data_IF_773248859317
#
_entry.id   IF_773248859317
#
_cell.length_a   1.000
_cell.length_b   1.000
_cell.length_c   1.000
_cell.angle_alpha   90.00
_cell.angle_beta   90.00
_cell.angle_gamma   90.00
#
_symmetry.space_group_name_H-M   'P 1'
#
loop_
_entity.id
_entity.type
_entity.pdbx_description
1 polymer ?
#
# COMPACT_ATOMS: atom_id res chain seq x y z
N UNK A 1 -8.83 6.10 -1.87
CA UNK A 1 -8.64 7.19 -1.03
C UNK A 1 -7.14 7.31 -0.09
N UNK A 2 -6.74 8.38 0.68
CA UNK A 2 -5.43 8.19 1.34
C UNK A 2 -5.27 7.08 2.11
N UNK A 3 -5.17 6.09 2.07
CA UNK A 3 -4.68 4.59 2.88
C UNK A 3 -6.44 4.54 3.75
N UNK A 4 -7.54 4.82 3.44
CA UNK A 4 -8.87 4.94 4.19
C UNK A 4 -9.23 6.09 5.05
N UNK A 5 -8.23 7.69 4.87
CA UNK A 5 -8.33 8.44 5.25
C UNK A 5 -9.61 9.15 4.72
N UNK A 6 -10.74 10.09 4.93
CA UNK A 6 -11.73 10.79 4.11
C UNK A 6 -12.01 11.70 5.24
N UNK A 7 -12.05 12.91 5.06
CA UNK A 7 -12.79 13.92 6.16
C UNK A 7 -14.40 13.83 6.02
N UNK A 8 -14.79 14.11 7.04
CA UNK A 8 -16.49 13.62 7.50
C UNK A 8 -17.13 14.71 6.42
N UNK A 9 -16.90 16.41 5.25
CA UNK A 9 -17.49 16.52 4.51
C UNK A 9 -17.13 16.30 3.22
N UNK A 10 -16.07 15.36 3.22
CA UNK A 10 -15.51 14.59 1.73
C UNK A 10 -16.71 13.80 1.74
N UNK A 11 -16.91 13.02 2.86
CA UNK A 11 -17.67 11.82 2.75
C UNK A 11 -19.40 12.27 2.99
N UNK A 12 -19.80 13.06 3.27
CA UNK A 12 -21.02 13.90 2.97
C UNK A 12 -21.11 13.92 1.49
N UNK A 13 -19.94 14.29 0.83
CA UNK A 13 -20.18 15.34 -0.72
C UNK A 13 -20.58 13.45 -1.25
N UNK A 14 -19.43 12.52 -1.09
CA UNK A 14 -19.57 11.42 -1.69
C UNK A 14 -21.20 10.98 -1.55
N UNK A 15 -21.89 11.00 -0.28
CA UNK A 15 -23.12 10.66 0.02
C UNK A 15 -24.22 11.41 -0.88
N UNK A 16 -24.25 12.72 -1.33
CA UNK A 16 -24.92 13.54 -2.18
C UNK A 16 -24.71 12.97 -3.50
N UNK A 17 -23.25 12.71 -3.74
CA UNK A 17 -23.25 12.18 -5.14
C UNK A 17 -23.69 10.74 -5.30
N UNK A 18 -23.78 9.90 -4.24
CA UNK A 18 -24.71 8.52 -4.56
C UNK A 18 -25.86 9.03 -4.79
N UNK A 19 -26.61 9.92 -4.01
CA UNK A 19 -28.18 10.13 -3.92
C UNK A 19 -28.16 10.66 -5.54
N UNK A 20 -27.44 11.76 -6.09
CA UNK A 20 -27.72 12.80 -7.37
C UNK A 20 -27.40 11.82 -8.27
N UNK A 21 -26.54 10.81 -8.61
CA UNK A 21 -25.94 10.02 -9.46
C UNK A 21 -27.08 8.45 -9.78
N UNK A 22 -27.20 7.98 -8.61
CA UNK A 22 -27.63 6.60 -8.46
C UNK A 22 -28.63 6.80 -6.99
N UNK A 23 -28.51 5.59 -6.49
CA UNK A 23 -29.68 5.34 -5.40
C UNK A 23 -29.27 5.46 -3.95
N UNK A 24 -28.79 6.19 -3.75
CA UNK A 24 -27.75 6.91 -2.38
C UNK A 24 -27.06 5.63 -1.58
N UNK A 25 -26.48 4.61 -2.73
CA UNK A 25 -25.47 3.34 -1.72
C UNK A 25 -24.02 3.85 -1.93
N UNK A 26 -23.47 3.65 -0.80
CA UNK A 26 -22.28 3.86 -0.50
C UNK A 26 -21.24 2.35 0.07
N UNK A 27 -20.47 1.84 -0.54
CA UNK A 27 -19.60 0.54 0.22
C UNK A 27 -18.44 1.46 0.67
N UNK A 28 -18.10 0.52 1.64
CA UNK A 28 -16.21 0.59 1.99
C UNK A 28 -15.94 -0.77 1.45
N UNK A 29 -14.48 -0.75 0.98
CA UNK A 29 -13.32 -1.97 0.57
C UNK A 29 -12.79 -2.68 1.57
N UNK A 30 -12.12 -3.60 1.86
CA UNK A 30 -11.30 -4.23 2.44
C UNK A 30 -9.82 -3.23 1.87
N UNK A 31 -9.61 -2.83 0.86
CA UNK A 31 -8.37 -2.06 0.54
C UNK A 31 -8.80 -0.42 1.01
N UNK A 32 -9.25 -0.13 1.67
CA UNK A 32 -9.68 0.90 2.40
C UNK A 32 -10.07 2.12 1.70
N UNK A 33 -11.29 1.63 0.61
CA UNK A 33 -11.76 2.65 -0.59
C UNK A 33 -12.85 2.53 -0.15
N UNK A 34 -13.86 3.50 -1.03
CA UNK A 34 -15.30 4.06 -1.32
C UNK A 34 -15.83 3.60 -2.46
N UNK A 35 -17.08 2.88 -2.98
CA UNK A 35 -17.20 2.22 -3.89
C UNK A 35 -18.81 3.03 -4.09
N UNK A 36 -19.43 3.70 -5.13
CA UNK A 36 -20.30 4.10 -5.07
C UNK A 36 -21.15 3.29 -6.22
N UNK A 37 -22.55 3.09 -5.44
CA UNK A 37 -22.72 2.41 -6.58
C UNK A 37 -24.48 2.51 -6.82
N UNK A 38 -25.12 1.54 -8.18
CA UNK A 38 -26.07 1.92 -8.40
C UNK A 38 -26.18 3.30 -9.45
N UNK A 39 -24.42 3.39 -10.29
CA UNK A 39 -24.47 4.45 -10.73
C UNK A 39 -25.11 4.27 -12.40
N UNK A 40 -25.46 4.38 -13.01
CA UNK A 40 -26.21 4.38 -14.26
C UNK A 40 -24.84 4.48 -15.49
N UNK A 41 -24.77 3.63 -16.23
CA UNK A 41 -23.38 4.19 -17.37
C UNK A 41 -23.62 5.72 -17.86
N UNK A 42 -24.76 6.15 -18.42
CA UNK A 42 -24.97 7.03 -19.28
C UNK A 42 -24.61 8.38 -17.84
N UNK A 43 -24.18 8.27 -16.77
CA UNK A 43 -23.89 9.13 -15.37
C UNK A 43 -22.51 9.00 -15.15
N UNK A 44 -21.89 8.46 -15.92
CA UNK A 44 -20.95 7.90 -15.36
C UNK A 44 -19.73 9.21 -15.80
N UNK A 45 -20.15 9.54 -16.83
CA UNK A 45 -18.86 10.58 -16.91
C UNK A 45 -19.29 12.23 -16.20
N UNK A 46 -20.40 12.72 -16.78
CA UNK A 46 -21.12 13.59 -15.24
C UNK A 46 -20.58 13.37 -13.77
N UNK A 47 -20.29 12.38 -13.23
CA UNK A 47 -20.07 12.06 -12.15
C UNK A 47 -18.25 12.68 -12.03
N UNK A 48 -18.14 11.63 -12.81
CA UNK A 48 -16.15 11.66 -12.75
C UNK A 48 -15.94 13.73 -13.34
N UNK A 49 -17.04 14.04 -14.03
CA UNK A 49 -16.42 15.76 -13.65
C UNK A 49 -16.71 16.36 -12.46
N UNK A 50 -16.91 15.79 -11.48
CA UNK A 50 -16.71 16.38 -9.72
C UNK A 50 -15.60 16.88 -9.33
N UNK A 51 -15.21 17.98 -8.57
CA UNK A 51 -14.04 18.32 -8.07
C UNK A 51 -13.51 17.11 -6.90
N UNK A 52 -14.53 16.51 -5.98
CA UNK A 52 -14.10 15.64 -5.43
C UNK A 52 -13.07 14.27 -5.80
N UNK A 53 -12.90 14.34 -7.52
CA UNK A 53 -12.02 12.88 -7.94
C UNK A 53 -10.88 13.95 -8.21
N UNK A 54 -10.72 15.09 -8.35
CA UNK A 54 -9.31 15.78 -7.68
C UNK A 54 -8.80 15.33 -6.58
N UNK A 55 -8.96 15.43 -5.48
CA UNK A 55 -8.69 14.63 -4.33
C UNK A 55 -8.70 13.42 -4.25
N UNK A 56 -9.72 12.33 -4.58
CA UNK A 56 -9.54 10.70 -4.32
C UNK A 56 -10.34 9.86 -5.83
N UNK A 57 -8.90 10.30 -6.78
CA UNK A 57 -8.77 9.64 -7.89
C UNK A 57 -9.53 8.60 -8.11
N UNK A 58 -9.86 8.24 -9.47
CA UNK A 58 -10.79 6.66 -9.54
C UNK A 58 -9.94 5.83 -10.58
N UNK A 59 -8.83 6.48 -11.20
CA UNK A 59 -7.28 5.52 -11.62
C UNK A 59 -6.54 6.35 -10.37
N UNK A 60 -5.93 5.59 -9.23
CA UNK A 60 -4.76 5.91 -8.31
C UNK A 60 -3.60 5.42 -9.35
N UNK A 61 -2.71 5.80 -8.76
CA UNK A 61 -1.46 4.82 -9.34
C UNK A 61 -1.50 3.36 -8.47
N UNK A 62 -0.65 2.36 -9.45
CA UNK A 62 -0.35 1.11 -9.21
C UNK A 62 -0.33 0.92 -7.77
N UNK A 63 0.67 1.71 -7.08
CA UNK A 63 1.14 1.21 -5.68
C UNK A 63 -0.09 2.12 -4.61
N UNK A 64 -0.56 3.24 -4.98
CA UNK A 64 -1.26 4.00 -4.18
C UNK A 64 -2.44 3.35 -3.97
N UNK A 65 -3.13 2.87 -5.41
CA UNK A 65 -4.40 2.43 -5.15
C UNK A 65 -4.88 1.49 -4.57
N UNK A 66 -3.53 0.35 -4.13
CA UNK A 66 -3.98 -0.82 -3.54
C UNK A 66 -3.17 -0.70 -2.25
N UNK A 67 -2.36 -0.03 -2.04
CA UNK A 67 -2.08 0.10 -0.48
C UNK A 67 -2.74 -0.03 0.46
N UNK A 68 -2.39 -0.56 1.71
CA UNK A 68 -3.47 -0.46 3.19
C UNK A 68 -2.55 -0.39 4.16
N UNK A 69 -2.90 0.46 4.66
CA UNK A 69 -1.82 0.61 6.46
C UNK A 69 -3.17 0.56 7.48
N UNK A 70 -2.80 -0.03 8.63
CA UNK A 70 -3.29 0.63 10.11
C UNK A 70 -3.53 1.72 10.14
N UNK A 71 -4.25 2.17 11.52
CA UNK A 71 -4.52 3.72 12.17
C UNK A 71 -3.20 4.39 12.48
N UNK A 72 -1.98 3.28 12.65
CA UNK A 72 -1.03 3.63 13.44
C UNK A 72 -1.22 4.54 14.89
N UNK A 73 -0.31 5.05 15.03
CA UNK A 73 -0.17 5.97 16.44
C UNK A 73 -0.58 7.26 16.59
N UNK A 74 -1.61 7.74 15.17
CA UNK A 74 -2.59 8.58 15.58
C UNK A 74 -3.58 8.47 16.26
N UNK A 75 -4.13 7.32 16.16
CA UNK A 75 -5.24 6.61 16.96
C UNK A 75 -4.97 5.29 17.77
N UNK A 76 -4.09 4.39 18.16
CA UNK A 76 -3.56 3.49 18.13
C UNK A 76 -2.63 3.32 19.36
N UNK A 77 -2.58 3.35 20.50
CA UNK A 77 -2.07 3.21 21.67
C UNK A 77 -1.02 1.90 21.41
N UNK A 78 -0.99 1.13 20.85
CA UNK A 78 0.14 -0.16 20.79
C UNK A 78 1.27 0.06 19.57
N UNK A 79 0.67 1.02 18.86
CA UNK A 79 1.23 1.38 17.19
C UNK A 79 2.44 2.26 17.70
N UNK A 80 4.05 2.14 17.41
CA UNK A 80 4.61 2.59 18.04
C UNK A 80 5.21 3.71 16.87
N UNK A 81 4.43 3.54 16.03
CA UNK A 81 4.65 4.39 14.75
C UNK A 81 3.48 5.08 13.63
N UNK A 82 3.66 6.07 12.91
CA UNK A 82 3.08 6.59 12.13
C UNK A 82 3.03 5.71 10.80
N UNK A 83 1.74 4.91 10.22
CA UNK A 83 1.45 4.26 9.37
C UNK A 83 0.38 5.16 7.76
N UNK A 84 -0.54 6.31 8.02
CA UNK A 84 -1.07 6.08 6.94
C UNK A 84 -0.53 7.06 5.66
N UNK A 85 0.38 8.56 6.74
CA UNK A 85 1.11 9.20 5.72
C UNK A 85 2.20 8.90 5.25
N UNK A 86 3.16 8.28 6.13
CA UNK A 86 3.94 7.80 5.01
C UNK A 86 3.94 6.28 4.53
N UNK A 87 2.92 5.41 4.72
CA UNK A 87 2.81 4.66 3.54
C UNK A 87 1.99 5.47 2.36
N UNK A 88 1.39 6.57 2.40
CA UNK A 88 1.07 7.48 1.40
C UNK A 88 2.22 8.19 0.67
N UNK A 89 3.20 8.96 1.42
CA UNK A 89 4.40 9.02 1.08
C UNK A 89 5.45 8.28 -0.13
N UNK A 90 5.65 7.11 0.76
CA UNK A 90 6.12 5.88 0.21
C UNK A 90 5.89 5.62 -1.56
N UNK A 91 4.25 5.64 -1.31
CA UNK A 91 3.83 4.60 -2.33
C UNK A 91 3.63 5.29 -3.77
N UNK A 92 2.89 7.02 -3.07
CA UNK A 92 3.26 8.05 -3.81
C UNK A 92 4.61 8.24 -4.97
N UNK A 93 5.93 8.18 -3.84
CA UNK A 93 6.98 8.19 -4.53
C UNK A 93 7.00 6.96 -5.71
N UNK A 94 7.04 5.77 -5.50
CA UNK A 94 6.72 4.59 -6.45
C UNK A 94 6.39 5.07 -7.22
N UNK A 95 5.04 5.53 -7.63
CA UNK A 95 4.12 5.52 -8.50
C UNK A 95 4.45 6.77 -9.49
N UNK A 96 4.95 7.62 -9.26
CA UNK A 96 6.18 8.63 -9.56
C UNK A 96 7.27 8.12 -10.47
N UNK A 97 8.44 7.04 -9.52
CA UNK A 97 9.34 6.41 -9.73
C UNK A 97 8.83 5.33 -11.01
N UNK A 98 8.45 4.47 -11.22
CA UNK A 98 7.61 3.48 -11.85
C UNK A 98 6.55 3.54 -12.20
N UNK A 99 6.00 4.40 -13.36
CA UNK A 99 4.86 4.55 -13.72
C UNK A 99 4.79 3.37 -15.05
N UNK A 100 5.55 2.78 -15.56
CA UNK A 100 6.07 1.48 -16.20
C UNK A 100 5.32 0.35 -15.77
N UNK A 101 5.57 0.21 -14.24
CA UNK A 101 5.18 -1.26 -13.51
C UNK A 101 3.49 -1.86 -13.80
N UNK A 102 2.81 -1.17 -14.43
CA UNK A 102 2.25 -1.58 -15.23
C UNK A 102 0.61 -2.74 -14.99
N UNK A 103 0.95 -3.11 -13.79
CA UNK A 103 0.23 -3.86 -12.67
C UNK A 103 0.31 -3.41 -11.35
N UNK A 104 -0.82 -3.77 -11.01
CA UNK A 104 -1.08 -3.36 -9.25
C UNK A 104 0.42 -4.12 -8.50
N UNK A 105 0.78 -3.42 -7.66
CA UNK A 105 1.74 -3.91 -6.67
C UNK A 105 1.22 -3.32 -5.33
N UNK A 106 0.81 -4.59 -4.21
CA UNK A 106 0.15 -4.37 -3.38
C UNK A 106 1.27 -3.92 -1.96
N UNK A 107 1.53 -3.24 -1.26
CA UNK A 107 2.26 -2.66 -0.04
C UNK A 107 0.90 -2.30 1.46
N UNK A 108 1.13 -3.18 2.08
CA UNK A 108 0.46 -3.35 3.29
C UNK A 108 1.72 -3.03 4.25
N UNK A 109 1.36 -1.49 5.69
CA UNK A 109 1.65 -0.92 6.39
C UNK A 109 1.45 -1.33 7.65
N UNK A 110 1.52 -2.24 8.85
CA UNK A 110 0.79 -1.91 9.82
C UNK A 110 2.21 -1.51 11.08
N UNK A 111 1.44 -0.82 11.72
CA UNK A 111 2.75 -0.47 12.66
C UNK A 111 2.88 -0.86 13.92
N UNK A 112 2.59 -2.26 14.09
CA UNK A 112 3.13 -3.17 15.00
C UNK A 112 2.98 -4.60 14.98
N UNK A 113 3.24 -5.60 15.70
CA UNK A 113 2.88 -6.69 15.27
C UNK A 113 1.68 -7.39 15.47
N UNK A 114 0.41 -6.85 15.60
CA UNK A 114 -0.99 -6.93 16.02
C UNK A 114 -1.32 -7.32 14.37
N UNK A 115 -0.53 -6.73 13.33
CA UNK A 115 -0.87 -7.05 11.56
C UNK A 115 -2.27 -6.54 11.52
N UNK A 116 -2.93 -5.57 11.71
CA UNK A 116 -3.70 -4.85 11.41
C UNK A 116 -4.48 -5.00 10.22
N UNK A 117 -3.52 -4.84 9.52
CA UNK A 117 -3.15 -4.14 8.05
C UNK A 117 -2.85 -5.45 6.83
N UNK A 118 -2.72 -6.60 7.64
CA UNK A 118 -2.65 -7.99 6.97
C UNK A 118 -1.26 -8.02 5.75
N UNK A 119 -0.40 -7.36 6.52
CA UNK A 119 1.19 -7.23 5.96
C UNK A 119 1.32 -8.84 5.00
N UNK A 120 1.15 -10.26 5.59
CA UNK A 120 1.53 -11.25 5.49
C UNK A 120 0.51 -11.72 3.96
N UNK A 121 -0.31 -10.86 3.38
CA UNK A 121 -1.25 -11.05 2.25
C UNK A 121 -0.81 -10.29 1.26
N UNK A 122 0.07 -9.28 1.46
CA UNK A 122 1.02 -8.12 0.23
C UNK A 122 2.29 -8.82 -0.52
N UNK A 123 2.19 -8.27 -1.77
CA UNK A 123 3.34 -8.23 -2.65
C UNK A 123 4.19 -7.74 -1.53
N UNK A 124 4.37 -6.85 -0.59
CA UNK A 124 5.47 -6.53 0.47
C UNK A 124 4.61 -5.88 1.53
N UNK A 125 5.08 -6.87 2.40
CA UNK A 125 4.21 -6.19 3.70
C UNK A 125 5.36 -5.69 4.64
N UNK A 126 5.21 -4.66 5.52
CA UNK A 126 5.41 -3.64 6.55
C UNK A 126 5.26 -4.02 7.55
N UNK A 127 6.25 -4.18 8.53
CA UNK A 127 5.63 -4.11 9.59
C UNK A 127 6.75 -2.77 10.80
N UNK A 128 5.99 -1.97 11.19
CA UNK A 128 6.87 -1.50 12.42
C UNK A 128 7.09 -1.57 12.90
N UNK A 129 8.20 -0.62 13.97
CA UNK A 129 8.56 -0.55 15.14
C UNK A 129 10.03 0.36 15.12
N UNK A 130 10.48 0.09 16.84
CA UNK A 130 11.53 1.28 17.02
C UNK A 130 12.37 0.62 17.56
N UNK A 131 13.64 1.15 17.08
CA UNK A 131 14.89 0.37 17.24
C UNK A 131 15.98 1.82 17.90
N UNK A 132 17.32 1.44 18.77
CA UNK A 132 18.23 2.36 18.80
C UNK A 132 18.98 2.29 17.26
N UNK A 133 18.91 3.90 16.65
CA UNK A 133 20.40 3.42 15.69
C UNK A 133 21.01 4.49 15.95
N UNK A 134 22.48 4.45 16.49
CA UNK A 134 23.78 4.77 17.13
C UNK A 134 23.00 5.64 17.91
N UNK A 135 22.83 6.68 18.58
CA UNK A 135 22.25 7.67 19.78
C UNK A 135 20.88 7.77 19.48
N UNK A 136 20.50 7.50 18.54
CA UNK A 136 18.71 7.91 18.25
C UNK A 136 17.83 6.47 18.36
N UNK A 137 16.51 7.06 18.85
CA UNK A 137 15.09 5.85 18.65
C UNK A 137 14.33 6.44 17.36
N UNK A 138 15.00 5.47 16.57
CA UNK A 138 13.73 5.80 15.10
C UNK A 138 13.19 4.77 14.68
N UNK A 139 12.25 5.03 13.98
CA UNK A 139 11.48 3.94 13.42
C UNK A 139 12.15 2.92 12.64
N UNK A 140 11.66 1.71 12.43
CA UNK A 140 12.15 0.77 11.68
C UNK A 140 10.86 0.23 11.51
N UNK A 141 11.71 -0.98 10.23
CA UNK A 141 10.50 -1.90 9.85
C UNK A 141 11.09 -3.18 9.33
N UNK A 142 10.47 -4.05 9.64
CA UNK A 142 10.82 -5.33 8.94
C UNK A 142 9.84 -5.72 8.06
N UNK A 143 10.46 -6.47 6.99
CA UNK A 143 9.68 -6.84 5.53
C UNK A 143 9.37 -7.91 5.35
N UNK A 144 8.06 -8.04 4.90
CA UNK A 144 8.24 -9.70 4.05
C UNK A 144 7.34 -9.70 2.64
N UNK A 145 7.79 -10.45 1.81
CA UNK A 145 7.70 -10.31 0.36
C UNK A 145 6.76 -11.46 -0.08
N UNK A 146 6.05 -11.59 -1.73
CA UNK A 146 5.64 -12.19 -2.37
C UNK A 146 3.95 -13.12 -1.13
N UNK A 147 3.19 -12.44 -0.99
CA UNK A 147 2.26 -12.56 -0.26
C UNK A 147 0.95 -12.36 -1.33
N UNK A 148 -0.01 -12.85 -1.39
CA UNK A 148 -1.23 -12.79 -2.37
C UNK A 148 -2.56 -13.05 -2.31
N UNK A 149 -3.50 -12.73 -2.76
CA UNK A 149 -4.92 -12.75 -1.98
C UNK A 149 -5.48 -13.38 -3.84
N UNK A 150 -6.30 -14.79 -3.99
CA UNK A 150 -6.64 -15.43 -5.04
C UNK A 150 -6.64 -16.99 -5.21
N UNK A 151 -6.95 -17.25 -6.26
CA UNK A 151 -7.23 -18.86 -6.44
C UNK A 151 -5.97 -19.23 -5.79
N UNK A 152 -4.65 -19.31 -6.03
CA UNK A 152 -3.17 -20.01 -5.95
C UNK A 152 -2.61 -18.97 -4.40
N UNK A 153 -3.54 -18.08 -3.40
CA UNK A 153 -3.14 -17.34 -2.03
C UNK A 153 -1.95 -17.90 -1.77
N UNK A 154 -0.97 -17.36 -1.55
CA UNK A 154 0.10 -17.69 -0.76
C UNK A 154 0.70 -16.60 0.28
N UNK A 155 0.84 -16.71 1.98
CA UNK A 155 1.45 -16.03 2.84
C UNK A 155 2.86 -15.15 2.14
N UNK A 156 3.36 -13.79 2.38
CA UNK A 156 4.65 -13.46 2.29
C UNK A 156 5.50 -14.18 3.43
N UNK A 157 6.56 -14.28 2.78
CA UNK A 157 7.80 -14.58 3.63
C UNK A 157 8.80 -13.62 4.26
N UNK A 158 9.17 -14.05 4.90
CA UNK A 158 9.52 -12.54 6.14
C UNK A 158 11.23 -12.35 5.41
N UNK A 159 11.83 -11.31 5.40
CA UNK A 159 12.77 -11.12 5.07
C UNK A 159 13.94 -10.93 6.48
N UNK A 160 15.00 -11.34 6.79
CA UNK A 160 15.46 -11.04 7.96
C UNK A 160 16.07 -9.76 7.68
N UNK A 161 16.51 -8.93 9.04
CA UNK A 161 16.71 -7.76 9.32
C UNK A 161 16.22 -6.76 9.35
N UNK A 162 16.06 -5.52 9.66
CA UNK A 162 15.47 -4.09 10.45
C UNK A 162 15.83 -3.23 8.95
N UNK A 163 15.28 -2.16 8.47
CA UNK A 163 15.04 -1.31 8.30
C UNK A 163 14.92 0.30 8.75
N UNK A 164 15.87 1.23 8.80
CA UNK A 164 15.59 2.17 9.26
C UNK A 164 14.61 3.24 8.62
N UNK A 165 14.26 3.94 8.93
CA UNK A 165 12.73 4.61 8.20
C UNK A 165 13.78 5.68 6.78
N UNK A 166 14.72 6.64 7.49
CA UNK A 166 15.35 7.12 6.30
C UNK A 166 16.07 6.31 5.48
N UNK A 167 16.15 4.74 5.19
CA UNK A 167 16.50 3.58 3.91
C UNK A 167 14.78 3.48 3.48
N UNK A 168 14.18 3.12 3.93
CA UNK A 168 12.63 2.65 3.33
C UNK A 168 12.63 2.83 1.79
N UNK A 169 12.31 3.84 1.48
CA UNK A 169 12.06 4.25 0.24
C UNK A 169 12.85 3.76 -0.60
N UNK A 170 14.53 3.96 -0.41
CA UNK A 170 15.22 2.98 -1.38
C UNK A 170 15.75 1.98 -1.33
N UNK A 171 14.99 1.34 -0.38
CA UNK A 171 15.03 -0.64 -0.38
C UNK A 171 13.79 -0.89 -1.52
N UNK A 172 12.54 -0.10 -0.71
CA UNK A 172 11.37 -0.40 -1.76
C UNK A 172 11.43 -0.07 -3.53
N UNK A 173 12.62 0.92 -3.77
CA UNK A 173 12.57 0.98 -5.11
C UNK A 173 13.52 0.23 -5.82
N UNK A 174 14.32 -0.13 -4.80
CA UNK A 174 15.79 -1.53 -5.15
C UNK A 174 14.31 -2.82 -5.47
N UNK A 175 13.69 -3.15 -5.03
CA UNK A 175 12.74 -4.16 -4.69
C UNK A 175 11.90 -3.75 -5.96
N UNK A 176 11.26 -2.74 -6.42
CA UNK A 176 10.79 -2.88 -7.47
C UNK A 176 11.86 -2.66 -8.89
N UNK A 177 12.73 -1.99 -8.96
CA UNK A 177 13.68 -2.35 -9.97
C UNK A 177 14.39 -3.59 -10.40
N UNK A 178 14.41 -4.18 -9.28
CA UNK A 178 14.91 -5.43 -9.46
C UNK A 178 13.76 -6.81 -10.09
N UNK A 179 12.16 -5.99 -9.39
CA UNK A 179 11.22 -6.90 -9.96
C UNK A 179 10.63 -6.79 -11.48
N UNK A 180 11.23 -5.51 -11.82
CA UNK A 180 11.48 -4.93 -13.15
C UNK A 180 11.85 -5.43 -14.36
N UNK A 181 12.92 -5.73 -13.85
CA UNK A 181 14.05 -6.48 -14.64
C UNK A 181 14.00 -7.87 -14.43
N UNK A 182 13.55 -8.28 -13.49
CA UNK A 182 13.32 -10.46 -13.59
C UNK A 182 12.09 -10.49 -13.92
N UNK A 183 10.90 -10.02 -14.16
CA UNK A 183 9.69 -10.09 -14.20
C UNK A 183 9.45 -10.46 -16.22
N UNK A 184 8.70 -12.12 -16.40
CA UNK A 184 8.15 -12.10 -17.24
C UNK A 184 6.82 -11.01 -17.42
N UNK A 185 6.74 -11.37 -19.45
CA UNK A 185 5.65 -10.75 -19.22
C UNK A 185 4.58 -10.80 -18.58
N UNK A 186 3.96 -9.59 -18.21
CA UNK A 186 2.83 -10.21 -17.46
C UNK A 186 2.74 -10.99 -16.30
N UNK A 187 3.86 -11.09 -15.50
CA UNK A 187 4.30 -12.01 -14.59
C UNK A 187 3.36 -10.75 -13.27
N UNK A 188 2.82 -10.78 -12.02
CA UNK A 188 3.04 -10.23 -10.80
C UNK A 188 3.91 -10.59 -10.34
N UNK A 189 4.50 -9.45 -9.36
CA UNK A 189 5.41 -9.12 -8.33
C UNK A 189 5.36 -10.51 -7.39
N UNK A 190 4.38 -11.17 -6.86
CA UNK A 190 4.21 -12.68 -5.50
C UNK A 190 4.82 -13.36 -7.01
N UNK A 191 4.53 -13.82 -8.24
CA UNK A 191 5.34 -14.55 -9.23
C UNK A 191 6.56 -14.87 -9.39
N UNK A 192 7.22 -13.79 -9.70
CA UNK A 192 8.35 -13.31 -9.42
C UNK A 192 8.79 -13.89 -8.44
N UNK A 193 8.74 -13.22 -7.10
CA UNK A 193 9.30 -13.95 -5.76
C UNK A 193 9.42 -15.35 -5.99
N UNK A 194 8.55 -15.47 -5.94
CA UNK A 194 8.03 -17.79 -5.86
C UNK A 194 9.07 -18.19 -7.24
N UNK A 195 9.58 -17.38 -8.20
CA UNK A 195 10.10 -18.36 -9.54
C UNK A 195 11.53 -17.89 -8.95
N UNK A 196 11.92 -16.92 -8.64
CA UNK A 196 13.44 -16.35 -8.51
C UNK A 196 14.17 -16.67 -7.10
N UNK A 197 13.17 -17.27 -5.90
CA UNK A 197 13.90 -17.63 -4.74
C UNK A 197 13.76 -16.54 -3.95
N UNK A 198 13.52 -16.95 -2.62
CA UNK A 198 14.06 -15.58 -1.48
C UNK A 198 15.23 -14.84 -1.42
N UNK A 199 16.41 -15.80 -0.97
CA UNK A 199 17.84 -15.63 -1.55
C UNK A 199 18.01 -14.13 -2.19
N UNK A 200 17.50 -14.54 -3.44
CA UNK A 200 17.77 -12.97 -4.00
C UNK A 200 17.33 -11.84 -3.33
N UNK A 201 15.95 -11.68 -3.19
CA UNK A 201 15.90 -10.63 -2.22
C UNK A 201 15.68 -10.11 -0.77
N UNK A 202 16.34 -11.29 -0.28
CA UNK A 202 17.12 -10.97 0.67
C UNK A 202 18.86 -10.23 0.25
N UNK A 203 19.38 -10.82 -0.75
CA UNK A 203 20.93 -10.32 -0.91
C UNK A 203 20.38 -8.56 -1.27
N UNK A 204 19.26 -8.32 -1.75
CA UNK A 204 18.64 -6.59 -2.22
C UNK A 204 18.57 -5.88 -0.58
N UNK A 205 18.09 -6.84 0.33
CA UNK A 205 17.32 -6.30 1.34
C UNK A 205 18.35 -5.76 2.42
N UNK A 206 19.45 -6.82 2.42
CA UNK A 206 20.59 -6.42 3.29
C UNK A 206 21.57 -5.44 2.74
N UNK A 207 21.08 -4.81 2.00
CA UNK A 207 21.86 -3.49 1.61
C UNK A 207 21.50 -2.37 2.05
N UNK A 208 20.20 -2.40 2.72
CA UNK A 208 19.41 -1.37 3.25
C UNK A 208 19.57 -1.61 4.93
N UNK A 209 19.43 -2.92 5.34
CA UNK A 209 19.33 -3.07 6.92
C UNK A 209 20.29 -2.63 7.64
N UNK A 210 19.70 -2.11 8.84
CA UNK A 210 20.46 -1.79 9.93
C UNK A 210 21.29 -3.07 10.70
N UNK A 211 22.47 -3.17 11.32
CA UNK A 211 23.38 -3.91 12.14
C UNK A 211 22.59 -4.24 13.39
#
# INVERSE_FOLDING_TARGET
MKNGHIRAGDLRAFAELAERFGQGRLRTTNSQNLILLDIPEGETEALLHDAIFKVYPTAPGFFTGYASSCTGNAYCNFAPIETKNRLHELTAALDKAFPEVGQPLRINLTGCFHACAQPQVADIGLTGGRARVGEAVVPVYTLMIGGHLGEESAFARPLEGRVADDKLLGLLEALVQKYLALREAGEPFYATVARTGLELWQSVANQYTIA
#
